data_IF_416812134965
#
_entry.id   IF_416812134965
#
_cell.length_a   1.000
_cell.length_b   1.000
_cell.length_c   1.000
_cell.angle_alpha   90.00
_cell.angle_beta   90.00
_cell.angle_gamma   90.00
#
_symmetry.space_group_name_H-M   'P 1'
#
loop_
_entity.id
_entity.type
_entity.pdbx_description
1 polymer ?
#
# COMPACT_ATOMS: atom_id res chain seq x y z
N UNK A 1 -23.12 1.25 2.23
CA UNK A 1 -22.36 2.90 2.95
C UNK A 1 -23.65 3.64 2.39
N UNK A 2 -24.46 4.21 3.06
CA UNK A 2 -25.48 5.33 2.32
C UNK A 2 -25.02 6.68 2.90
N UNK A 3 -23.84 7.38 1.74
CA UNK A 3 -23.92 8.61 2.08
C UNK A 3 -24.62 8.97 1.46
N UNK A 4 -24.74 9.90 2.56
CA UNK A 4 -25.91 10.93 2.63
C UNK A 4 -26.27 12.05 1.49
N UNK A 5 -25.06 12.26 -0.01
CA UNK A 5 -24.72 12.96 -0.25
C UNK A 5 -23.91 13.84 0.35
N UNK A 6 -22.99 13.82 1.53
CA UNK A 6 -22.17 14.01 2.31
C UNK A 6 -20.56 13.91 1.58
N UNK A 7 -20.13 13.04 0.43
CA UNK A 7 -19.09 12.53 -0.11
C UNK A 7 -18.86 12.69 -1.34
N UNK A 8 -18.31 12.97 -1.82
CA UNK A 8 -17.83 12.77 -3.44
C UNK A 8 -17.06 11.72 -3.51
N UNK A 9 -16.92 11.14 -5.07
CA UNK A 9 -16.34 9.98 -5.32
C UNK A 9 -15.88 10.19 -6.60
N UNK A 10 -14.42 10.14 -6.69
CA UNK A 10 -13.59 10.84 -8.15
C UNK A 10 -13.00 9.19 -8.43
N UNK A 11 -13.78 8.51 -9.85
CA UNK A 11 -12.60 7.62 -10.08
C UNK A 11 -11.65 7.69 -11.12
N UNK A 12 -10.32 7.58 -10.45
CA UNK A 12 -9.10 7.35 -11.17
C UNK A 12 -8.38 6.05 -10.92
N UNK A 13 -7.06 5.70 -12.11
CA UNK A 13 -7.00 4.33 -12.00
C UNK A 13 -5.91 4.64 -10.71
N UNK A 14 -5.33 4.05 -10.09
CA UNK A 14 -4.47 3.69 -8.97
C UNK A 14 -3.05 4.54 -8.99
N UNK A 15 -2.91 3.91 -10.60
CA UNK A 15 -1.24 4.55 -11.25
C UNK A 15 -1.46 5.50 -11.91
N UNK A 16 -2.29 6.60 -11.68
CA UNK A 16 -2.73 7.51 -11.80
C UNK A 16 -2.28 8.93 -10.97
N UNK A 17 -2.66 8.53 -9.74
CA UNK A 17 -2.32 9.25 -8.58
C UNK A 17 -0.82 9.88 -8.19
N UNK A 18 0.19 9.92 -8.81
CA UNK A 18 1.18 10.55 -8.56
C UNK A 18 1.38 11.86 -9.77
N UNK A 19 0.50 11.71 -10.95
CA UNK A 19 0.65 12.15 -11.92
C UNK A 19 -0.70 13.28 -11.20
N UNK A 20 -1.58 12.15 -11.26
CA UNK A 20 -2.79 13.80 -10.47
C UNK A 20 -2.13 14.61 -9.64
N UNK A 21 -1.51 14.10 -8.45
CA UNK A 21 -0.88 15.36 -7.72
C UNK A 21 -0.24 15.99 -8.71
N UNK A 22 0.95 15.65 -8.86
CA UNK A 22 1.99 16.75 -9.75
C UNK A 22 1.26 18.10 -10.91
N UNK A 23 -0.06 17.28 -10.99
CA UNK A 23 -0.57 18.21 -12.24
C UNK A 23 -1.46 18.80 -11.91
N UNK A 24 -2.20 18.38 -10.59
CA UNK A 24 -3.55 19.09 -10.07
C UNK A 24 -3.15 21.00 -9.98
N UNK A 25 -4.19 21.58 -10.46
CA UNK A 25 -4.24 22.92 -10.53
C UNK A 25 -5.03 23.12 -9.55
N UNK A 26 -5.22 22.51 -8.41
CA UNK A 26 -5.52 22.69 -7.26
C UNK A 26 -4.68 21.54 -6.18
N UNK A 27 -3.56 21.69 -6.00
CA UNK A 27 -2.69 21.08 -4.69
C UNK A 27 -3.39 21.07 -3.38
N UNK A 28 -3.31 20.05 -2.74
CA UNK A 28 -3.51 20.07 -1.78
C UNK A 28 -2.69 21.20 -0.10
N UNK A 29 -3.92 21.56 0.39
CA UNK A 29 -3.23 23.10 1.40
C UNK A 29 -2.40 22.03 2.29
N UNK A 30 -2.62 21.06 2.60
CA UNK A 30 -2.23 19.85 4.13
C UNK A 30 -2.21 18.48 3.69
N UNK A 31 -1.00 18.05 3.41
CA UNK A 31 -0.40 16.27 3.18
C UNK A 31 -0.48 16.34 4.98
N UNK A 32 -1.25 15.27 5.81
CA UNK A 32 -1.00 14.81 7.20
C UNK A 32 -0.46 13.46 6.80
N UNK A 33 0.14 12.77 7.32
CA UNK A 33 0.92 11.63 7.14
C UNK A 33 1.45 10.65 8.44
N UNK A 34 1.59 9.49 8.25
CA UNK A 34 2.43 8.46 9.40
C UNK A 34 3.27 7.84 8.85
N UNK A 35 4.45 8.09 9.45
CA UNK A 35 5.93 7.83 9.06
C UNK A 35 6.70 6.71 9.96
N UNK A 36 7.65 5.97 9.86
CA UNK A 36 8.96 5.50 10.51
C UNK A 36 9.55 6.46 11.24
N UNK A 37 10.70 6.30 12.04
CA UNK A 37 11.18 7.66 12.78
C UNK A 37 12.30 7.98 11.36
N UNK A 38 12.77 8.94 11.54
CA UNK A 38 13.67 9.27 11.27
C UNK A 38 14.96 8.75 10.90
N UNK A 39 15.77 8.78 9.46
CA UNK A 39 17.27 8.10 9.74
C UNK A 39 18.13 9.42 9.78
N UNK A 40 19.65 8.91 10.50
CA UNK A 40 20.85 9.19 9.89
C UNK A 40 20.80 10.56 8.86
N UNK A 41 19.95 10.20 7.82
CA UNK A 41 20.07 11.43 6.68
C UNK A 41 19.06 12.07 6.35
N UNK A 42 17.97 12.60 7.33
CA UNK A 42 17.37 13.14 7.96
C UNK A 42 15.89 12.59 7.21
N UNK A 43 15.79 11.23 6.42
CA UNK A 43 14.67 11.12 5.54
C UNK A 43 13.88 10.06 6.81
N UNK A 44 12.64 10.41 6.28
CA UNK A 44 11.30 9.45 7.17
C UNK A 44 11.12 8.72 6.10
N UNK A 45 10.30 7.77 6.44
CA UNK A 45 10.04 6.40 5.69
C UNK A 45 8.76 5.91 5.53
N UNK A 46 7.90 5.74 4.73
CA UNK A 46 6.12 5.68 3.91
C UNK A 46 5.50 4.87 5.19
N UNK A 47 6.67 3.38 4.93
CA UNK A 47 6.49 2.12 5.25
C UNK A 47 5.82 1.56 4.46
N UNK A 48 4.76 0.84 4.17
CA UNK A 48 4.10 0.17 3.28
C UNK A 48 3.37 1.02 2.28
N UNK A 49 3.19 2.36 2.10
CA UNK A 49 2.30 3.30 1.43
C UNK A 49 3.96 3.88 0.09
N UNK A 50 4.36 3.20 -0.40
CA UNK A 50 5.38 3.80 -0.83
C UNK A 50 4.46 4.03 -2.58
N UNK A 51 3.26 4.49 -2.48
CA UNK A 51 2.57 4.61 -4.06
C UNK A 51 2.39 5.78 -4.25
N UNK A 52 1.65 7.19 -3.57
CA UNK A 52 1.87 8.03 -4.65
C UNK A 52 2.21 9.62 -3.28
N UNK A 53 2.47 8.94 -2.36
CA UNK A 53 3.16 9.88 -0.68
C UNK A 53 3.48 10.57 -1.48
N UNK A 54 5.13 10.75 -1.90
CA UNK A 54 6.08 11.21 -2.40
C UNK A 54 5.23 12.61 -3.02
N UNK A 55 4.87 11.79 -4.61
CA UNK A 55 3.64 12.95 -4.98
C UNK A 55 3.12 13.94 -4.42
N UNK A 56 2.22 13.55 -3.47
CA UNK A 56 1.53 14.42 -2.54
C UNK A 56 2.05 15.18 -2.13
N UNK A 57 3.04 15.08 -1.14
CA UNK A 57 4.13 15.73 -0.43
C UNK A 57 5.12 17.04 -1.12
N UNK A 58 5.13 16.60 -2.52
CA UNK A 58 5.74 17.35 -3.24
C UNK A 58 5.01 18.66 -3.59
N UNK A 59 4.10 18.49 -3.89
CA UNK A 59 3.38 19.52 -4.05
C UNK A 59 2.17 20.54 -3.31
N UNK A 60 1.84 19.55 -1.76
CA UNK A 60 1.38 19.84 -0.57
C UNK A 60 2.12 21.49 -0.22
N UNK A 61 1.23 22.13 0.40
CA UNK A 61 1.78 23.73 1.00
C UNK A 61 2.71 23.26 2.42
N UNK A 62 1.68 22.69 2.78
CA UNK A 62 2.37 22.26 4.32
C UNK A 62 2.54 20.19 4.41
N UNK A 63 3.38 19.73 4.85
CA UNK A 63 3.32 18.88 4.64
C UNK A 63 3.61 18.65 6.49
N UNK A 64 2.88 17.21 6.99
CA UNK A 64 2.83 17.20 8.42
C UNK A 64 2.82 15.69 8.66
N UNK A 65 3.92 15.14 9.33
CA UNK A 65 4.21 13.79 9.29
C UNK A 65 4.25 13.56 11.13
N UNK A 66 3.32 12.39 11.53
CA UNK A 66 3.24 11.54 12.38
C UNK A 66 4.16 10.59 12.92
N UNK A 67 5.37 10.42 13.60
CA UNK A 67 6.21 9.73 14.03
C UNK A 67 5.90 8.65 14.74
N UNK A 68 5.88 7.33 13.91
CA UNK A 68 5.26 6.35 14.72
C UNK A 68 6.55 5.08 14.86
N UNK A 69 7.01 4.69 15.94
CA UNK A 69 8.29 3.67 15.81
C UNK A 69 8.13 2.18 15.24
N UNK A 70 6.38 1.95 15.44
CA UNK A 70 5.69 0.75 14.81
C UNK A 70 5.91 0.95 13.45
N UNK A 71 6.07 2.05 12.86
CA UNK A 71 5.77 2.20 11.20
C UNK A 71 7.21 1.02 10.58
N UNK A 72 6.97 0.31 10.08
CA UNK A 72 8.67 -0.69 9.51
C UNK A 72 8.85 0.43 8.50
N UNK A 73 9.88 -0.06 8.00
CA UNK A 73 10.67 0.84 7.17
C UNK A 73 10.87 -0.11 5.87
N UNK A 74 10.23 0.51 5.09
CA UNK A 74 10.15 -0.57 3.48
C UNK A 74 11.08 0.00 2.65
N UNK A 75 12.38 -0.70 2.10
CA UNK A 75 13.22 0.00 1.35
C UNK A 75 12.85 -0.77 -0.42
N UNK A 76 13.63 -0.52 -0.81
CA UNK A 76 13.75 -0.61 -2.33
C UNK A 76 13.37 -0.03 -3.62
N UNK A 77 12.11 1.20 -3.28
CA UNK A 77 11.54 1.99 -4.24
C UNK A 77 12.50 3.16 -4.11
N UNK A 78 11.70 3.89 -5.60
CA UNK A 78 11.18 5.53 -5.65
C UNK A 78 10.82 6.11 -4.85
N UNK A 79 10.60 7.50 -3.77
CA UNK A 79 9.76 8.30 -3.54
C UNK A 79 9.26 7.16 -2.26
N UNK A 80 9.78 6.30 -1.80
CA UNK A 80 9.36 5.67 -0.83
C UNK A 80 9.46 6.57 0.85
N UNK A 81 9.68 7.76 0.95
CA UNK A 81 9.60 8.42 2.04
C UNK A 81 10.28 10.44 1.57
N UNK A 82 10.35 11.12 2.26
CA UNK A 82 10.77 12.30 2.88
C UNK A 82 11.70 12.60 3.30
N UNK A 83 12.36 14.03 2.60
CA UNK A 83 13.51 14.72 3.64
C UNK A 83 13.10 15.60 4.79
N UNK A 84 13.39 15.59 6.04
CA UNK A 84 13.26 16.86 6.94
C UNK A 84 13.30 18.15 5.70
N UNK A 85 13.36 18.59 5.51
CA UNK A 85 14.14 19.83 4.49
C UNK A 85 12.54 20.19 4.00
N UNK A 86 11.57 19.21 3.62
CA UNK A 86 10.21 19.21 3.04
C UNK A 86 9.38 18.87 3.76
N UNK A 87 9.50 18.61 5.51
CA UNK A 87 8.57 18.70 6.46
C UNK A 87 8.04 20.22 7.20
N UNK A 88 6.97 20.51 7.02
CA UNK A 88 6.83 21.72 7.46
C UNK A 88 6.32 21.50 9.22
N UNK A 89 5.55 20.35 10.01
CA UNK A 89 5.29 19.79 11.04
C UNK A 89 5.84 18.26 11.52
N UNK A 90 6.16 18.04 12.63
CA UNK A 90 6.65 16.93 13.16
C UNK A 90 5.67 16.86 14.31
N UNK A 91 4.67 15.54 14.10
CA UNK A 91 4.26 15.12 15.68
C UNK A 91 4.78 13.73 15.80
N UNK A 92 5.30 13.96 17.43
CA UNK A 92 6.13 12.80 17.83
C UNK A 92 4.49 11.51 18.36
N UNK A 93 4.41 10.73 17.76
CA UNK A 93 3.14 10.08 17.87
C UNK A 93 2.96 9.16 19.42
N UNK A 94 1.39 8.92 19.59
CA UNK A 94 1.89 8.14 20.81
C UNK A 94 2.31 6.48 20.27
N UNK A 95 2.75 6.03 19.45
CA UNK A 95 3.47 4.87 18.85
C UNK A 95 2.01 4.01 19.15
N UNK A 96 1.03 4.28 18.41
CA UNK A 96 -0.17 2.84 18.18
C UNK A 96 0.21 2.13 17.51
N UNK A 97 -0.22 0.30 17.68
CA UNK A 97 -0.04 -0.72 16.97
C UNK A 97 -0.62 -0.40 15.41
N UNK A 98 -0.06 -0.49 14.50
CA UNK A 98 -0.36 -0.21 13.27
C UNK A 98 -1.29 -1.00 12.97
N UNK A 99 -2.71 -0.12 11.87
CA UNK A 99 -3.69 -0.98 11.98
C UNK A 99 -3.61 -2.10 11.02
N UNK A 100 -4.19 -3.11 11.48
CA UNK A 100 -3.93 -4.37 10.41
C UNK A 100 -5.43 -4.61 9.70
N UNK A 101 -5.77 -4.82 8.54
CA UNK A 101 -6.59 -6.33 7.97
C UNK A 101 -6.96 -7.17 8.59
N UNK A 102 -7.91 -7.71 9.55
CA UNK A 102 -7.98 -9.27 10.15
C UNK A 102 -7.86 -10.03 8.71
N UNK A 103 -7.19 -11.09 9.31
CA UNK A 103 -7.62 -12.07 8.15
C UNK A 103 -9.03 -12.25 7.18
N UNK A 104 -8.86 -12.55 6.16
CA UNK A 104 -10.16 -12.42 5.40
C UNK A 104 -11.26 -13.65 5.98
N UNK A 105 -12.78 -13.93 6.03
CA UNK A 105 -12.82 -15.63 6.39
C UNK A 105 -12.59 -16.36 5.71
N UNK A 106 -12.40 -17.33 5.83
CA UNK A 106 -12.20 -18.69 5.78
C UNK A 106 -12.83 -18.68 4.32
N UNK A 107 -11.98 -19.54 3.08
CA UNK A 107 -12.26 -19.68 1.64
C UNK A 107 -13.43 -20.53 2.10
N UNK A 108 -14.26 -20.38 0.90
CA UNK A 108 -15.26 -21.30 0.57
C UNK A 108 -14.91 -22.17 0.00
N UNK A 109 -16.33 -23.23 -0.26
CA UNK A 109 -16.08 -24.20 -1.54
C UNK A 109 -15.77 -23.65 -2.58
N UNK A 110 -16.46 -22.55 -3.05
CA UNK A 110 -16.68 -21.98 -4.07
C UNK A 110 -14.96 -20.99 -4.10
N UNK A 111 -14.74 -20.52 -3.87
CA UNK A 111 -13.21 -20.33 -3.49
C UNK A 111 -12.43 -21.10 -3.83
N UNK A 112 -12.10 -22.12 -3.37
CA UNK A 112 -11.57 -23.62 -3.66
C UNK A 112 -11.21 -24.23 -4.85
N UNK A 113 -12.77 -24.21 -5.41
CA UNK A 113 -12.95 -24.68 -6.47
C UNK A 113 -12.24 -23.47 -7.55
N UNK A 114 -12.56 -22.36 -7.37
CA UNK A 114 -12.11 -21.27 -8.86
C UNK A 114 -10.26 -21.12 -8.76
N UNK A 115 -9.75 -21.55 -7.06
CA UNK A 115 -8.27 -21.18 -6.90
C UNK A 115 -7.47 -22.61 -7.99
N UNK A 116 -8.41 -23.89 -7.55
CA UNK A 116 -7.61 -25.06 -8.35
C UNK A 116 -7.45 -24.84 -9.64
N UNK A 117 -8.78 -24.34 -10.06
CA UNK A 117 -8.85 -23.92 -11.83
C UNK A 117 -7.75 -22.67 -12.16
N UNK A 118 -7.52 -21.76 -11.30
CA UNK A 118 -6.44 -20.89 -11.23
C UNK A 118 -5.08 -21.46 -11.32
N UNK A 119 -4.52 -22.08 -10.04
CA UNK A 119 -3.33 -22.81 -9.94
C UNK A 119 -2.89 -23.57 -11.51
N UNK A 120 -3.47 -24.40 -11.95
CA UNK A 120 -3.50 -25.61 -12.94
C UNK A 120 -3.11 -24.67 -14.19
N UNK A 121 -3.18 -23.29 -14.27
CA UNK A 121 -2.85 -22.53 -15.32
C UNK A 121 -1.24 -21.57 -15.42
N UNK A 122 -0.89 -21.60 -14.17
CA UNK A 122 0.43 -20.96 -13.04
C UNK A 122 1.48 -21.97 -14.25
N UNK A 123 2.41 -21.24 -14.84
CA UNK A 123 3.70 -21.93 -14.84
C UNK A 123 5.04 -21.98 -13.80
N UNK A 124 5.66 -22.74 -13.67
CA UNK A 124 7.14 -22.29 -13.17
C UNK A 124 7.55 -21.34 -13.94
N UNK A 125 7.86 -20.01 -12.77
CA UNK A 125 8.83 -18.89 -13.50
C UNK A 125 7.53 -17.75 -13.60
N UNK A 126 6.47 -18.20 -13.22
CA UNK A 126 5.12 -16.93 -13.92
C UNK A 126 5.86 -15.89 -12.36
N UNK A 127 4.89 -14.23 -13.00
CA UNK A 127 5.12 -13.42 -11.85
C UNK A 127 3.31 -12.94 -11.79
N UNK A 128 3.44 -13.27 -10.53
CA UNK A 128 2.22 -13.60 -9.75
C UNK A 128 2.05 -11.53 -9.07
N UNK A 129 0.53 -11.51 -9.32
CA UNK A 129 0.17 -10.50 -8.59
C UNK A 129 -1.55 -10.75 -7.83
N UNK A 130 -1.58 -10.79 -7.06
CA UNK A 130 -2.75 -11.15 -6.13
C UNK A 130 -3.21 -9.81 -5.26
N UNK A 131 -5.17 -10.13 -5.32
CA UNK A 131 -5.68 -8.90 -4.47
C UNK A 131 -5.86 -9.61 -3.04
N UNK A 132 -6.48 -8.47 -2.37
CA UNK A 132 -7.09 -8.90 -0.96
C UNK A 132 -8.46 -9.80 -1.04
N UNK A 133 -8.45 -10.96 0.26
CA UNK A 133 -9.97 -12.03 0.25
C UNK A 133 -9.42 -13.15 0.12
N UNK A 134 -10.87 -13.71 0.60
CA UNK A 134 -11.04 -15.31 0.43
C UNK A 134 -10.67 -16.03 -0.86
N UNK A 135 -10.67 -15.51 -2.02
CA UNK A 135 -10.53 -15.50 -3.16
C UNK A 135 -9.06 -16.14 -3.40
N UNK A 136 -8.58 -14.44 -3.57
CA UNK A 136 -6.91 -14.85 -4.04
C UNK A 136 -6.17 -15.50 -2.96
N UNK A 137 -6.48 -15.59 -1.19
CA UNK A 137 -6.37 -15.97 -0.24
C UNK A 137 -6.12 -17.38 -0.32
N UNK A 138 -6.95 -18.26 -1.28
CA UNK A 138 -7.18 -19.67 -1.30
C UNK A 138 -6.29 -19.63 -2.31
N UNK A 139 -6.21 -18.96 -3.80
CA UNK A 139 -5.13 -19.19 -4.76
C UNK A 139 -3.47 -19.22 -4.63
N UNK A 140 -3.73 -18.03 -3.24
CA UNK A 140 -1.65 -18.04 -2.85
C UNK A 140 -1.44 -19.10 -2.03
N UNK A 141 -2.71 -19.77 -1.39
CA UNK A 141 -2.40 -21.09 -0.75
C UNK A 141 -2.15 -22.00 -1.07
N UNK A 142 -3.26 -22.58 -2.27
CA UNK A 142 -2.92 -23.59 -3.36
C UNK A 142 -1.52 -23.45 -4.00
N UNK A 143 -1.00 -21.93 -4.62
CA UNK A 143 0.22 -21.91 -4.48
C UNK A 143 1.64 -22.52 -3.79
N UNK A 144 1.53 -21.95 -2.64
CA UNK A 144 2.40 -22.22 -1.81
C UNK A 144 2.40 -23.83 -1.41
N UNK A 145 1.20 -24.60 -1.57
CA UNK A 145 1.39 -26.22 -1.25
C UNK A 145 1.42 -26.72 -2.78
N UNK A 146 1.77 -25.86 -4.02
CA UNK A 146 2.02 -26.70 -5.10
C UNK A 146 3.37 -26.95 -5.25
N UNK A 147 4.06 -27.76 -6.83
CA UNK A 147 4.88 -27.52 -6.74
C UNK A 147 6.11 -26.59 -8.04
N UNK A 148 4.78 -25.68 -7.82
CA UNK A 148 5.63 -24.17 -8.44
C UNK A 148 6.65 -23.94 -7.80
N UNK A 149 7.38 -23.25 -9.27
CA UNK A 149 9.12 -22.72 -8.89
C UNK A 149 9.19 -21.70 -9.41
N UNK A 150 10.38 -20.98 -8.98
CA UNK A 150 10.86 -19.84 -9.51
C UNK A 150 10.22 -18.57 -9.62
N UNK A 151 8.90 -18.40 -8.46
CA UNK A 151 7.76 -17.33 -9.23
C UNK A 151 8.22 -16.41 -8.90
N UNK A 152 8.09 -15.13 -9.90
CA UNK A 152 8.19 -13.69 -9.29
C UNK A 152 6.91 -13.17 -8.89
N UNK A 153 7.17 -12.25 -8.27
CA UNK A 153 6.27 -11.18 -7.40
C UNK A 153 6.16 -9.40 -7.83
N UNK A 154 4.98 -9.47 -8.71
CA UNK A 154 5.15 -8.03 -9.02
C UNK A 154 3.50 -7.20 -8.69
N UNK A 155 3.13 -6.79 -7.72
CA UNK A 155 1.74 -6.76 -7.12
C UNK A 155 1.43 -5.32 -6.36
N UNK A 156 0.20 -5.07 -6.83
CA UNK A 156 0.10 -3.47 -5.89
C UNK A 156 0.24 -3.69 -4.52
N UNK A 157 0.02 -4.82 -3.92
CA UNK A 157 0.03 -5.22 -2.00
C UNK A 157 0.48 -6.81 -2.27
N UNK A 158 1.38 -6.66 -1.35
CA UNK A 158 1.75 -8.51 -1.07
C UNK A 158 0.95 -8.84 0.81
N UNK A 159 0.27 -9.57 0.85
CA UNK A 159 -0.24 -9.74 2.01
C UNK A 159 -0.11 -11.26 2.27
N UNK A 160 -0.25 -11.87 3.80
CA UNK A 160 -0.37 -13.05 4.14
C UNK A 160 -1.30 -13.92 3.68
#
# INVERSE_FOLDING_TARGET
TDCRGCAYYSPIRYSELPRYYRESSCPDDVAMIMVAPMDKHGYFNFGPNASHLGAMCETAKHVIVEVNENMPRCLGGTECGIHISDVTYIVEGNNAPIGELGAGGPATDVDKKVAQLIVDQIPNGACLQLGIGGMPNAVGSLIAESDLKDLGVHTEMYVD
#
